data_IF_770419783262
#
_entry.id   IF_770419783262
#
_cell.length_a   1.000
_cell.length_b   1.000
_cell.length_c   1.000
_cell.angle_alpha   90.00
_cell.angle_beta   90.00
_cell.angle_gamma   90.00
#
_symmetry.space_group_name_H-M   'P 1'
#
loop_
_entity.id
_entity.type
_entity.pdbx_description
1 polymer ?
#
# COMPACT_ATOMS: atom_id res chain seq x y z
N UNK A 1 -20.24 38.32 0.78
CA UNK A 1 -21.29 39.15 0.39
C UNK A 1 -21.10 40.14 -0.54
N UNK A 2 -19.59 40.46 -1.43
CA UNK A 2 -19.58 41.66 -2.27
C UNK A 2 -20.21 41.29 -3.72
N UNK A 3 -19.48 39.69 -3.76
CA UNK A 3 -20.33 39.38 -5.38
C UNK A 3 -21.96 39.40 -5.35
N UNK A 4 -22.06 38.41 -4.70
CA UNK A 4 -23.69 38.94 -4.56
C UNK A 4 -24.81 40.27 -4.15
N UNK A 5 -24.66 40.95 -3.98
CA UNK A 5 -25.08 42.59 -3.68
C UNK A 5 -24.58 43.25 -5.04
N UNK A 6 -23.66 42.32 -5.79
CA UNK A 6 -22.79 43.00 -6.75
C UNK A 6 -23.86 43.18 -7.99
N UNK A 7 -24.11 41.09 -8.47
CA UNK A 7 -25.00 40.69 -9.29
C UNK A 7 -26.46 41.63 -9.35
N UNK A 8 -26.84 41.25 -7.77
CA UNK A 8 -28.37 41.95 -7.56
C UNK A 8 -28.95 42.68 -7.73
N UNK A 9 -27.78 43.81 -7.61
CA UNK A 9 -27.85 45.21 -7.27
C UNK A 9 -28.79 45.85 -6.03
N UNK A 10 -28.37 44.68 -5.38
CA UNK A 10 -28.81 45.00 -3.57
C UNK A 10 -27.90 45.47 -2.55
N UNK A 11 -28.23 46.09 -1.72
CA UNK A 11 -27.65 46.22 -0.80
C UNK A 11 -27.75 45.50 0.41
N UNK A 12 -26.45 45.08 0.57
CA UNK A 12 -26.71 43.58 1.82
C UNK A 12 -26.24 44.45 3.42
N UNK A 13 -26.57 44.00 4.36
CA UNK A 13 -25.90 44.54 5.85
C UNK A 13 -26.04 42.84 6.69
N UNK A 14 -25.06 42.40 6.91
CA UNK A 14 -25.08 41.56 8.47
C UNK A 14 -25.88 41.96 8.75
N UNK A 15 -27.16 41.28 9.61
CA UNK A 15 -28.42 41.73 10.86
C UNK A 15 -27.53 40.64 11.84
N UNK A 16 -27.16 39.57 11.60
CA UNK A 16 -27.37 38.52 12.66
C UNK A 16 -25.83 37.44 11.95
N UNK A 17 -25.40 36.80 13.56
CA UNK A 17 -24.12 35.94 13.40
C UNK A 17 -24.36 34.68 14.07
N UNK A 18 -24.76 33.83 13.67
CA UNK A 18 -25.28 32.69 14.49
C UNK A 18 -25.17 31.34 14.38
N UNK A 19 -24.05 30.78 15.42
CA UNK A 19 -23.15 29.85 15.56
C UNK A 19 -23.93 28.44 15.32
N UNK A 20 -25.19 28.67 15.83
CA UNK A 20 -26.20 27.36 15.27
C UNK A 20 -26.88 27.02 14.39
N UNK A 21 -26.81 26.23 13.33
CA UNK A 21 -27.90 25.96 12.16
C UNK A 21 -29.25 25.94 12.12
N UNK A 22 -29.73 25.21 13.41
CA UNK A 22 -30.83 24.64 14.08
C UNK A 22 -31.60 23.55 13.30
N UNK A 23 -32.90 23.77 13.48
CA UNK A 23 -34.14 22.60 12.67
C UNK A 23 -35.44 22.99 13.45
N UNK A 24 -36.17 22.69 12.49
CA UNK A 24 -37.71 22.63 12.59
C UNK A 24 -38.16 22.05 13.71
N UNK A 25 -38.74 21.41 14.16
CA UNK A 25 -39.74 20.98 15.06
C UNK A 25 -41.04 20.71 14.79
N UNK A 26 -41.93 20.04 13.76
CA UNK A 26 -42.74 20.06 13.44
C UNK A 26 -43.82 19.61 14.32
N UNK A 27 -43.64 18.71 14.90
CA UNK A 27 -44.99 18.47 16.12
C UNK A 27 -44.93 19.85 17.38
N UNK A 28 -44.04 20.65 18.04
CA UNK A 28 -43.94 21.92 18.35
C UNK A 28 -44.03 22.97 17.59
N UNK A 29 -44.13 22.85 16.64
CA UNK A 29 -43.84 23.87 15.65
C UNK A 29 -42.81 25.25 15.96
N UNK A 30 -42.21 24.59 16.58
CA UNK A 30 -40.89 25.97 17.22
C UNK A 30 -39.49 25.03 15.92
N UNK A 31 -38.57 26.68 16.18
CA UNK A 31 -37.69 26.21 15.49
C UNK A 31 -36.27 27.13 16.19
N UNK A 32 -35.41 26.31 16.15
CA UNK A 32 -33.94 27.27 16.65
C UNK A 32 -32.72 27.43 15.93
N UNK A 33 -31.99 27.91 16.40
CA UNK A 33 -30.65 28.49 16.05
C UNK A 33 -30.96 29.28 14.80
N UNK A 34 -30.28 29.02 13.66
CA UNK A 34 -30.48 30.25 11.93
C UNK A 34 -31.79 29.86 11.61
N UNK A 35 -32.78 28.62 11.67
CA UNK A 35 -34.41 28.37 11.51
C UNK A 35 -34.90 29.06 12.03
N UNK A 36 -34.73 29.67 13.63
CA UNK A 36 -35.40 30.52 14.20
C UNK A 36 -35.43 32.00 13.23
N UNK A 37 -34.38 32.14 13.20
CA UNK A 37 -34.00 33.69 12.82
C UNK A 37 -34.89 33.62 11.17
N UNK A 38 -35.02 32.67 10.55
CA UNK A 38 -35.69 32.60 9.15
C UNK A 38 -37.18 32.86 9.02
N UNK A 39 -37.54 31.91 10.42
CA UNK A 39 -38.74 31.85 10.48
C UNK A 39 -39.83 33.07 11.12
N UNK A 40 -38.57 33.80 12.09
CA UNK A 40 -39.25 34.92 12.75
C UNK A 40 -38.84 36.26 12.08
N UNK A 41 -38.70 36.44 10.47
CA UNK A 41 -37.93 36.60 9.53
C UNK A 41 -37.19 38.08 10.19
N UNK A 42 -36.39 37.89 10.83
CA UNK A 42 -35.06 38.64 11.38
C UNK A 42 -33.91 38.48 10.33
N UNK A 43 -33.93 37.94 9.17
CA UNK A 43 -32.87 38.04 8.40
C UNK A 43 -33.81 37.42 6.83
N UNK A 44 -32.97 38.12 6.00
CA UNK A 44 -34.03 37.81 4.30
C UNK A 44 -33.24 36.56 4.27
N UNK A 45 -31.66 36.25 4.04
CA UNK A 45 -30.72 35.69 3.07
C UNK A 45 -29.67 34.95 4.06
N UNK A 46 -29.63 33.48 4.31
CA UNK A 46 -28.33 33.33 5.15
C UNK A 46 -27.66 33.03 4.36
N UNK A 47 -26.57 33.18 4.46
CA UNK A 47 -25.12 32.91 3.59
C UNK A 47 -24.31 32.21 4.44
N UNK A 48 -24.75 30.99 4.12
CA UNK A 48 -24.01 29.79 4.82
C UNK A 48 -23.51 28.68 4.70
N UNK A 49 -22.62 27.85 4.70
CA UNK A 49 -22.25 26.24 4.22
C UNK A 49 -23.08 25.31 4.58
N UNK A 50 -24.20 25.08 4.16
CA UNK A 50 -25.23 24.27 4.56
C UNK A 50 -26.13 23.10 3.96
N UNK A 51 -26.42 21.65 4.46
CA UNK A 51 -26.23 20.68 3.72
C UNK A 51 -27.83 21.00 3.49
N UNK A 52 -28.18 20.65 1.89
CA UNK A 52 -29.73 20.49 2.20
C UNK A 52 -30.54 19.42 2.93
N UNK A 53 -31.63 19.80 3.70
CA UNK A 53 -31.95 18.50 3.97
C UNK A 53 -33.81 19.00 4.17
N UNK A 54 -34.90 17.79 4.11
CA UNK A 54 -35.70 17.89 3.71
C UNK A 54 -36.81 18.59 5.03
N UNK A 55 -36.27 18.38 6.16
CA UNK A 55 -36.89 18.45 7.42
C UNK A 55 -36.83 20.28 7.72
N UNK A 56 -35.93 20.90 7.16
CA UNK A 56 -35.95 22.55 7.15
C UNK A 56 -36.58 23.17 6.04
N UNK A 57 -37.21 22.49 4.84
CA UNK A 57 -37.68 23.08 3.82
C UNK A 57 -39.16 23.29 4.09
N UNK A 58 -39.66 23.30 5.02
CA UNK A 58 -40.85 23.85 5.66
C UNK A 58 -40.78 25.27 6.21
N UNK A 59 -39.54 25.68 6.38
CA UNK A 59 -38.88 27.17 6.89
C UNK A 59 -38.27 28.08 5.96
N UNK A 60 -37.56 27.19 5.08
CA UNK A 60 -36.50 28.20 3.84
C UNK A 60 -36.49 26.94 2.88
N UNK A 61 -36.30 28.18 2.08
CA UNK A 61 -36.13 28.04 0.14
C UNK A 61 -34.52 27.43 0.05
N UNK A 62 -33.92 26.58 0.06
CA UNK A 62 -32.74 26.91 -0.51
C UNK A 62 -32.47 27.16 -2.37
N UNK A 63 -31.33 27.79 -2.36
CA UNK A 63 -30.62 27.68 -4.23
C UNK A 63 -30.54 26.92 -4.19
N UNK A 64 -29.76 26.67 -5.78
CA UNK A 64 -29.04 25.47 -6.37
C UNK A 64 -27.81 25.47 -5.39
N UNK A 65 -27.61 23.95 -4.71
CA UNK A 65 -26.29 23.60 -4.35
C UNK A 65 -25.33 24.12 -4.91
N UNK A 66 -24.39 25.16 -4.43
CA UNK A 66 -23.31 25.76 -5.01
C UNK A 66 -22.01 24.84 -4.65
N UNK A 67 -21.98 23.72 -3.81
CA UNK A 67 -20.93 22.96 -3.26
C UNK A 67 -21.38 21.68 -3.10
N UNK A 68 -20.68 20.76 -3.86
CA UNK A 68 -20.92 19.61 -3.33
C UNK A 68 -20.14 18.62 -2.26
N UNK A 69 -20.48 18.86 -0.90
CA UNK A 69 -19.87 17.77 -0.24
C UNK A 69 -20.38 16.28 0.08
N UNK A 70 -19.03 15.41 0.36
CA UNK A 70 -19.03 14.24 0.61
C UNK A 70 -18.87 13.85 2.14
N UNK A 71 -19.41 12.99 2.77
CA UNK A 71 -18.94 12.74 4.04
C UNK A 71 -18.12 11.59 3.55
N UNK A 72 -16.55 11.93 4.82
CA UNK A 72 -15.60 11.52 4.96
C UNK A 72 -14.92 10.94 5.91
N UNK A 73 -14.80 9.99 6.49
CA UNK A 73 -14.22 9.36 7.95
C UNK A 73 -12.15 10.09 7.76
N UNK A 74 -12.60 10.45 8.87
CA UNK A 74 -10.69 11.34 9.08
C UNK A 74 -10.21 10.30 10.16
N UNK A 75 -9.56 9.27 9.64
CA UNK A 75 -8.40 8.73 10.83
C UNK A 75 -7.03 9.32 10.87
N UNK A 76 -6.62 9.00 11.74
CA UNK A 76 -4.81 9.22 12.13
C UNK A 76 -4.53 8.39 11.53
N UNK A 77 -3.21 8.48 10.72
CA UNK A 77 -2.29 8.11 10.31
C UNK A 77 -1.68 7.46 11.03
N UNK A 78 -1.35 5.54 11.21
CA UNK A 78 -0.63 4.90 12.19
C UNK A 78 0.85 5.37 11.95
N UNK A 79 0.98 6.03 13.63
CA UNK A 79 2.95 6.12 13.28
C UNK A 79 3.68 5.34 13.37
N UNK A 80 3.20 3.67 13.21
CA UNK A 80 4.68 3.04 13.54
C UNK A 80 4.99 2.31 12.29
N UNK A 81 6.25 2.51 11.51
CA UNK A 81 6.59 2.10 10.90
C UNK A 81 7.34 0.17 11.20
N UNK A 82 6.51 -0.63 10.91
CA UNK A 82 6.57 -1.67 11.46
C UNK A 82 7.66 -2.66 10.19
N UNK A 83 9.25 -2.89 10.47
CA UNK A 83 10.19 -3.28 9.75
C UNK A 83 9.54 -4.80 9.30
N UNK A 84 8.79 -5.21 8.42
CA UNK A 84 8.33 -6.33 7.71
C UNK A 84 9.66 -7.38 7.53
N UNK A 85 9.90 -8.29 8.46
CA UNK A 85 11.11 -9.22 8.22
C UNK A 85 10.76 -9.73 7.14
N UNK A 86 8.94 -10.49 7.64
CA UNK A 86 8.47 -11.57 6.34
C UNK A 86 8.86 -10.53 4.54
N UNK A 87 9.47 -9.33 4.46
CA UNK A 87 9.46 -8.70 3.28
C UNK A 87 10.35 -9.92 2.38
N UNK A 88 11.41 -9.88 3.36
CA UNK A 88 12.52 -10.78 2.87
C UNK A 88 12.14 -12.29 2.47
N UNK A 89 11.53 -13.02 2.78
CA UNK A 89 10.69 -14.14 2.46
C UNK A 89 9.71 -14.25 1.52
N UNK A 90 9.24 -12.62 1.58
CA UNK A 90 8.04 -12.81 0.51
C UNK A 90 8.41 -12.29 -1.01
N UNK A 91 9.64 -11.86 -1.17
CA UNK A 91 10.29 -11.87 -2.61
C UNK A 91 9.55 -12.88 -3.12
N UNK A 92 9.78 -13.86 -2.69
CA UNK A 92 9.35 -15.62 -3.92
C UNK A 92 8.53 -16.08 -3.47
N UNK A 93 7.72 -16.64 -4.14
CA UNK A 93 6.39 -17.66 -3.75
C UNK A 93 6.76 -19.03 -3.05
N UNK A 94 6.37 -19.90 -2.21
CA UNK A 94 6.46 -20.70 -1.92
C UNK A 94 7.23 -21.71 -2.36
N UNK A 95 6.52 -21.82 -3.90
CA UNK A 95 7.19 -22.72 -4.74
C UNK A 95 8.13 -23.13 -5.50
N UNK A 96 8.68 -21.21 -5.52
CA UNK A 96 10.00 -21.33 -5.97
C UNK A 96 11.12 -21.31 -5.08
N UNK A 97 10.50 -21.10 -3.60
CA UNK A 97 11.65 -21.16 -2.34
C UNK A 97 11.92 -22.68 -2.59
N UNK A 98 10.80 -23.27 -2.93
CA UNK A 98 11.34 -25.16 -2.73
C UNK A 98 11.91 -25.47 -3.99
N UNK A 99 11.82 -24.81 -5.08
CA UNK A 99 12.48 -24.88 -6.04
C UNK A 99 13.81 -25.00 -5.98
N UNK A 100 14.15 -23.68 -5.64
CA UNK A 100 15.93 -23.30 -4.77
C UNK A 100 16.17 -24.19 -3.88
N UNK A 101 15.36 -24.76 -3.09
CA UNK A 101 15.93 -25.56 -2.13
C UNK A 101 16.16 -26.83 -2.76
N UNK A 102 15.34 -27.12 -3.66
CA UNK A 102 15.67 -28.25 -4.70
C UNK A 102 16.85 -28.70 -5.62
N UNK A 103 17.18 -27.01 -6.16
CA UNK A 103 18.30 -27.03 -6.96
C UNK A 103 19.58 -27.17 -6.00
N UNK A 104 19.62 -26.49 -4.98
CA UNK A 104 20.80 -26.84 -4.14
C UNK A 104 20.88 -27.99 -3.67
N UNK A 105 20.56 -28.93 -3.50
CA UNK A 105 20.38 -30.35 -3.15
C UNK A 105 20.94 -30.86 -4.58
N UNK A 106 20.17 -31.05 -5.97
CA UNK A 106 20.26 -31.33 -6.99
C UNK A 106 21.62 -31.46 -7.94
N UNK A 107 22.05 -29.92 -7.73
CA UNK A 107 22.98 -29.73 -8.27
C UNK A 107 24.39 -30.06 -7.33
N UNK A 108 24.85 -30.00 -6.66
CA UNK A 108 25.77 -30.85 -5.70
C UNK A 108 25.69 -32.25 -5.90
N UNK A 109 24.43 -32.77 -5.97
CA UNK A 109 24.29 -34.59 -6.40
C UNK A 109 24.98 -34.71 -7.68
N UNK A 110 24.76 -33.92 -8.83
CA UNK A 110 25.23 -34.38 -10.34
C UNK A 110 26.09 -34.00 -10.21
N UNK A 111 27.34 -32.88 -9.41
CA UNK A 111 28.27 -32.87 -9.83
C UNK A 111 29.06 -33.67 -8.74
N UNK A 112 28.82 -34.57 -7.75
CA UNK A 112 29.44 -35.36 -7.30
C UNK A 112 29.44 -36.76 -7.91
N UNK A 113 28.21 -36.84 -8.69
CA UNK A 113 28.61 -38.31 -9.58
C UNK A 113 29.24 -37.58 -11.24
N UNK A 114 29.44 -36.60 -11.98
CA UNK A 114 30.57 -36.21 -12.63
C UNK A 114 31.86 -36.47 -12.32
N UNK A 115 31.98 -36.15 -10.97
CA UNK A 115 33.47 -35.58 -10.48
C UNK A 115 33.49 -37.24 -10.78
N UNK A 116 33.14 -38.10 -9.93
CA UNK A 116 33.67 -39.53 -9.60
C UNK A 116 33.59 -40.11 -10.98
N UNK A 117 32.79 -39.85 -12.46
CA UNK A 117 32.83 -40.55 -13.70
C UNK A 117 34.57 -39.91 -14.47
N UNK A 118 34.41 -38.45 -14.31
CA UNK A 118 35.37 -38.04 -14.80
C UNK A 118 36.88 -37.61 -14.21
N UNK A 119 36.64 -37.64 -13.30
CA UNK A 119 37.76 -37.18 -12.94
C UNK A 119 38.27 -38.06 -11.41
N UNK A 120 37.72 -39.07 -11.21
CA UNK A 120 38.17 -40.55 -10.71
C UNK A 120 38.43 -39.90 -9.12
N UNK A 121 37.60 -38.97 -8.73
CA UNK A 121 37.53 -38.30 -7.25
C UNK A 121 37.07 -39.53 -6.30
N UNK A 122 37.04 -40.30 -5.45
CA UNK A 122 36.57 -41.42 -4.45
C UNK A 122 36.82 -40.51 -2.91
N UNK A 123 35.53 -40.06 -2.76
CA UNK A 123 35.53 -39.76 -1.28
C UNK A 123 33.75 -39.80 -0.85
N UNK A 124 33.34 -39.24 0.64
CA UNK A 124 32.83 -38.94 0.62
C UNK A 124 32.46 -37.48 1.61
N UNK A 125 33.39 -37.20 1.68
CA UNK A 125 33.65 -36.13 1.47
C UNK A 125 33.15 -34.59 0.35
N UNK A 126 33.34 -35.21 -0.92
CA UNK A 126 32.83 -34.58 -2.12
C UNK A 126 31.46 -33.70 -2.17
N UNK A 127 30.29 -34.58 -1.39
CA UNK A 127 29.10 -34.32 -1.52
C UNK A 127 29.01 -32.94 -0.62
N UNK A 128 29.44 -32.98 0.43
CA UNK A 128 29.12 -31.81 1.07
C UNK A 128 30.10 -30.70 1.00
N UNK A 129 31.50 -31.07 0.36
CA UNK A 129 32.30 -29.82 -0.30
C UNK A 129 31.75 -29.07 -1.40
N UNK A 130 31.19 -30.06 -2.47
CA UNK A 130 30.24 -29.58 -3.73
C UNK A 130 29.20 -28.96 -2.94
N UNK A 131 28.61 -29.62 -2.23
CA UNK A 131 27.31 -27.89 -1.50
C UNK A 131 27.60 -27.00 -1.26
N UNK A 132 28.67 -26.95 -0.37
CA UNK A 132 29.12 -25.58 0.20
C UNK A 132 30.07 -24.67 -1.34
N UNK A 133 30.30 -25.38 -1.80
CA UNK A 133 30.93 -24.54 -3.25
C UNK A 133 29.83 -24.35 -3.59
N UNK A 134 28.60 -24.61 -4.06
CA UNK A 134 27.10 -24.11 -4.21
C UNK A 134 26.62 -23.18 -3.51
N UNK A 135 26.63 -23.62 -2.23
CA UNK A 135 26.31 -21.91 -1.75
C UNK A 135 27.14 -21.06 -1.61
N UNK A 136 28.21 -21.34 -2.13
CA UNK A 136 28.87 -20.57 -2.25
C UNK A 136 28.73 -19.73 -3.67
N UNK A 137 28.73 -20.20 -4.38
CA UNK A 137 28.07 -20.03 -5.95
C UNK A 137 26.56 -19.52 -5.97
N UNK A 138 25.81 -19.71 -4.78
CA UNK A 138 24.50 -18.92 -5.51
C UNK A 138 24.67 -17.55 -4.32
N UNK A 139 25.58 -17.50 -3.24
CA UNK A 139 26.31 -16.33 -2.73
C UNK A 139 27.06 -15.24 -3.38
N UNK A 140 27.01 -16.05 -4.36
CA UNK A 140 28.13 -15.13 -5.42
C UNK A 140 29.39 -15.23 -4.99
N UNK A 141 29.76 -15.98 -4.81
CA UNK A 141 31.59 -15.45 -3.80
C UNK A 141 32.25 -16.66 -4.96
N UNK A 142 31.64 -17.55 -6.06
CA UNK A 142 32.66 -18.04 -6.95
C UNK A 142 32.93 -19.46 -6.36
N UNK A 143 33.74 -20.09 -7.58
CA UNK A 143 34.32 -21.34 -6.82
C UNK A 143 36.24 -21.11 -6.25
N UNK A 144 36.30 -21.83 -5.20
CA UNK A 144 37.60 -21.97 -5.22
C UNK A 144 38.83 -22.23 -6.25
N UNK A 145 38.23 -23.69 -6.75
CA UNK A 145 38.80 -23.98 -7.59
C UNK A 145 38.47 -24.64 -9.40
N UNK A 146 38.99 -24.09 -9.97
CA UNK A 146 38.16 -24.27 -11.17
C UNK A 146 38.20 -26.01 -12.29
N UNK A 147 37.13 -26.09 -12.27
CA UNK A 147 36.90 -27.46 -13.22
C UNK A 147 37.98 -27.99 -14.25
N UNK A 148 38.27 -29.39 -13.98
CA UNK A 148 39.03 -29.34 -15.05
C UNK A 148 38.64 -30.15 -16.81
N UNK A 149 37.58 -30.21 -16.33
CA UNK A 149 36.73 -31.28 -17.59
C UNK A 149 35.74 -30.02 -18.48
N UNK A 150 36.04 -30.16 -19.84
CA UNK A 150 35.00 -29.05 -20.17
C UNK A 150 33.42 -29.56 -19.77
N UNK A 151 32.68 -30.90 -19.30
CA UNK A 151 31.52 -30.64 -19.21
C UNK A 151 30.97 -30.07 -17.90
N UNK A 152 32.01 -30.51 -16.61
CA UNK A 152 31.75 -29.87 -15.72
C UNK A 152 32.00 -27.97 -16.17
N UNK A 153 32.87 -27.66 -16.33
CA UNK A 153 33.01 -26.22 -16.95
C UNK A 153 31.73 -25.76 -17.15
N UNK A 154 30.95 -26.40 -18.56
CA UNK A 154 29.21 -25.92 -19.07
C UNK A 154 28.14 -25.89 -17.41
N UNK A 155 28.54 -26.71 -16.71
CA UNK A 155 27.22 -27.41 -16.11
C UNK A 155 27.90 -25.84 -14.72
N UNK A 156 28.94 -25.39 -14.10
CA UNK A 156 28.87 -24.77 -13.43
C UNK A 156 28.79 -23.23 -13.96
N UNK A 157 28.83 -23.03 -15.36
CA UNK A 157 28.88 -21.99 -15.96
C UNK A 157 27.51 -21.85 -16.16
N UNK A 158 26.36 -22.65 -16.33
CA UNK A 158 24.95 -22.89 -16.60
C UNK A 158 24.72 -22.54 -15.10
N UNK A 159 25.02 -22.96 -13.61
CA UNK A 159 24.54 -22.63 -12.19
C UNK A 159 24.69 -21.20 -11.96
N UNK A 160 25.88 -20.62 -12.99
CA UNK A 160 26.46 -19.51 -12.60
C UNK A 160 25.79 -18.40 -13.16
N UNK A 161 25.25 -18.61 -13.95
CA UNK A 161 24.65 -17.95 -14.87
C UNK A 161 22.84 -17.98 -14.24
N UNK A 162 22.66 -19.21 -14.03
CA UNK A 162 21.31 -18.92 -12.71
C UNK A 162 20.99 -18.65 -11.65
N UNK A 163 22.54 -18.56 -10.82
CA UNK A 163 22.56 -17.75 -9.38
C UNK A 163 22.70 -16.55 -9.68
N UNK A 164 23.43 -15.68 -11.24
CA UNK A 164 22.96 -14.33 -10.95
C UNK A 164 21.80 -14.10 -11.30
N UNK A 165 21.12 -14.28 -12.14
CA UNK A 165 19.32 -14.02 -12.81
C UNK A 165 18.82 -14.35 -10.94
N UNK A 166 18.76 -15.38 -10.21
CA UNK A 166 18.42 -15.42 -8.99
C UNK A 166 18.55 -14.15 -8.31
N UNK A 167 19.64 -13.82 -7.90
CA UNK A 167 19.93 -12.70 -7.65
C UNK A 167 19.71 -11.39 -7.71
N UNK A 168 19.88 -11.24 -8.99
CA UNK A 168 19.40 -10.23 -10.03
C UNK A 168 17.78 -9.57 -9.89
N UNK A 169 17.14 -10.70 -9.92
CA UNK A 169 15.72 -11.07 -9.49
C UNK A 169 15.41 -10.58 -8.05
N UNK A 170 15.64 -11.40 -7.00
CA UNK A 170 15.73 -11.35 -5.69
C UNK A 170 16.05 -9.42 -4.89
N UNK A 171 17.41 -9.31 -5.67
CA UNK A 171 17.29 -7.85 -5.29
C UNK A 171 16.65 -6.59 -5.50
N UNK A 172 15.94 -7.20 -7.20
CA UNK A 172 15.11 -5.72 -7.66
C UNK A 172 13.69 -6.14 -6.80
N UNK A 173 13.39 -6.97 -6.45
CA UNK A 173 12.21 -7.28 -6.06
C UNK A 173 12.05 -6.64 -4.78
N UNK A 174 12.81 -7.12 -3.57
CA UNK A 174 13.54 -6.67 -2.64
C UNK A 174 13.76 -5.20 -1.91
N UNK A 175 14.18 -4.58 -2.74
CA UNK A 175 14.20 -2.95 -3.14
C UNK A 175 12.77 -2.26 -3.32
N UNK A 176 12.11 -3.36 -4.36
CA UNK A 176 10.70 -3.10 -4.58
C UNK A 176 9.36 -2.74 -3.54
N UNK A 177 9.86 -3.56 -2.56
CA UNK A 177 8.85 -4.24 -1.14
C UNK A 177 9.60 -3.35 -0.55
N UNK A 178 10.85 -2.62 -0.28
CA UNK A 178 11.34 -2.17 1.01
C UNK A 178 10.58 -0.21 0.69
N UNK A 179 11.27 -0.24 -0.67
CA UNK A 179 10.34 1.24 -0.70
C UNK A 179 9.30 1.53 -0.87
N UNK A 180 8.72 0.66 -0.65
CA UNK A 180 7.01 0.78 -0.39
C UNK A 180 6.51 0.55 0.86
N UNK A 181 6.38 1.95 1.61
CA UNK A 181 5.85 1.70 3.18
C UNK A 181 4.33 1.89 3.05
N UNK A 182 3.81 -0.14 3.75
CA UNK A 182 2.33 -0.31 3.39
C UNK A 182 1.93 0.50 4.85
N UNK A 183 0.83 1.34 4.94
CA UNK A 183 0.29 1.22 6.08
C UNK A 183 -0.99 1.03 6.22
N UNK A 184 -0.59 -0.17 7.51
CA UNK A 184 -1.85 -0.66 8.00
C UNK A 184 -3.30 -0.37 8.10
N UNK A 185 -4.02 0.26 7.53
CA UNK A 185 -5.23 1.47 8.02
C UNK A 185 -5.75 -0.02 8.78
N UNK A 186 -6.17 0.83 9.98
CA UNK A 186 -7.20 -0.14 11.24
C UNK A 186 -8.58 -0.76 10.81
N UNK A 187 -8.93 -0.43 9.76
CA UNK A 187 -10.63 -0.50 9.17
C UNK A 187 -9.82 -0.19 7.28
N UNK A 188 -11.10 -1.32 6.76
CA UNK A 188 -10.53 -0.97 5.33
C UNK A 188 -12.38 -0.88 4.58
N UNK A 189 -13.38 -1.00 5.75
CA UNK A 189 -15.08 -0.54 5.21
C UNK A 189 -15.48 -0.22 6.50
N UNK A 190 -16.90 0.11 5.83
CA UNK A 190 -17.26 1.30 6.66
C UNK A 190 -18.16 0.09 7.64
N UNK A 191 -18.32 -0.83 7.54
CA UNK A 191 -18.96 -1.96 8.68
C UNK A 191 -18.25 -2.75 9.27
N UNK A 192 -16.23 -2.40 9.22
CA UNK A 192 -16.03 -3.06 10.66
C UNK A 192 -15.48 -1.89 11.59
#
# INVERSE_FOLDING_TARGET
MGTLSNIGNSKTKVVLDVDEFGFFNAATQESVGLMRSMNEKEADIAQVVFSVATNRMPVIDYTLPLVRAQTRFFAKLPDDVKIQWSAYFRVFNSQVWALIGFSLLFFPMLLTLMKNKFEKFIGIHSFFGNFVDMLGVYCQQGLPEPPVSVSLRMLYFSILILSLILYAIYSATITSYIAVLKTDLPFSTYDE
#
